data_IF_239109743493
#
_entry.id   IF_239109743493
#
_cell.length_a   1.000
_cell.length_b   1.000
_cell.length_c   1.000
_cell.angle_alpha   90.00
_cell.angle_beta   90.00
_cell.angle_gamma   90.00
#
_symmetry.space_group_name_H-M   'P 1'
#
loop_
_entity.id
_entity.type
_entity.pdbx_description
1 polymer ?
#
# COMPACT_ATOMS: atom_id res chain seq x y z
N UNK A 1 -9.18 -8.62 7.08
CA UNK A 1 -9.02 -7.30 7.20
C UNK A 1 -8.76 -6.28 5.95
N UNK A 2 -9.59 -5.85 5.77
CA UNK A 2 -9.28 -4.49 4.78
C UNK A 2 -9.51 -2.97 5.74
N UNK A 3 -8.46 -2.49 5.48
CA UNK A 3 -8.29 -0.83 5.68
C UNK A 3 -8.22 -0.31 4.79
N UNK A 4 -8.45 1.05 4.77
CA UNK A 4 -8.71 2.25 4.04
C UNK A 4 -7.31 3.10 4.59
N UNK A 5 -6.68 3.58 4.04
CA UNK A 5 -5.98 4.70 4.42
C UNK A 5 -5.67 5.60 3.44
N UNK A 6 -6.12 7.25 3.92
CA UNK A 6 -6.43 8.09 2.75
C UNK A 6 -5.18 9.09 3.49
N UNK A 7 -4.27 9.83 2.49
CA UNK A 7 -3.50 10.73 2.85
C UNK A 7 -3.81 11.88 2.37
N UNK A 8 -4.59 12.91 2.86
CA UNK A 8 -5.19 14.15 2.08
C UNK A 8 -4.05 15.16 2.26
N UNK A 9 -3.71 16.04 1.02
CA UNK A 9 -2.93 17.07 0.91
C UNK A 9 -1.79 17.30 0.04
N UNK A 10 -1.80 16.33 -0.72
CA UNK A 10 -0.77 15.75 -1.86
C UNK A 10 -1.43 16.60 -3.51
N UNK A 11 -0.56 17.12 -3.85
CA UNK A 11 -0.80 18.03 -5.24
C UNK A 11 -1.28 16.64 -6.45
N UNK A 12 -2.08 16.70 -6.97
CA UNK A 12 -2.13 15.60 -8.23
C UNK A 12 -1.39 15.30 -9.11
N UNK A 13 -0.46 15.17 -9.19
CA UNK A 13 0.83 14.40 -9.78
C UNK A 13 1.81 13.96 -9.20
N UNK A 14 1.79 14.14 -7.98
CA UNK A 14 3.02 13.27 -6.93
C UNK A 14 3.32 12.21 -7.41
N UNK A 15 4.20 11.41 -7.55
CA UNK A 15 4.82 9.95 -7.71
C UNK A 15 4.45 9.12 -6.34
N UNK A 16 4.02 8.20 -6.64
CA UNK A 16 3.50 7.01 -5.86
C UNK A 16 4.61 6.86 -4.54
N UNK A 17 5.88 7.15 -4.87
CA UNK A 17 7.09 6.45 -3.96
C UNK A 17 7.30 7.82 -3.01
N UNK A 18 7.21 8.91 -3.60
CA UNK A 18 6.41 9.95 -2.44
C UNK A 18 5.72 9.67 -1.37
N UNK A 19 4.18 9.04 -1.88
CA UNK A 19 3.29 8.97 -0.88
C UNK A 19 4.23 8.13 0.07
N UNK A 20 4.31 6.78 -0.34
CA UNK A 20 4.65 5.62 0.55
C UNK A 20 6.14 6.30 1.80
N UNK A 21 6.90 6.81 1.05
CA UNK A 21 7.81 7.06 1.86
C UNK A 21 7.25 8.27 3.09
N UNK A 22 6.70 9.03 2.94
CA UNK A 22 5.51 9.67 3.86
C UNK A 22 4.47 8.90 4.86
N UNK A 23 3.93 8.07 4.54
CA UNK A 23 3.27 7.38 5.00
C UNK A 23 4.04 6.16 6.43
N UNK A 24 5.65 6.11 5.58
CA UNK A 24 6.68 5.52 6.36
C UNK A 24 6.82 6.49 7.95
N UNK A 25 7.20 7.31 7.57
CA UNK A 25 8.05 8.50 8.02
C UNK A 25 7.22 9.21 9.30
N UNK A 26 5.79 9.60 8.90
CA UNK A 26 4.68 10.19 9.74
C UNK A 26 4.93 10.17 11.25
N UNK A 27 4.60 10.68 12.17
CA UNK A 27 4.50 10.55 13.49
C UNK A 27 3.46 10.08 13.64
N UNK A 28 2.42 9.87 12.59
CA UNK A 28 1.16 8.90 12.84
C UNK A 28 0.42 8.46 11.74
N UNK A 29 1.97 7.80 11.41
CA UNK A 29 1.78 7.04 9.94
C UNK A 29 1.35 5.91 10.27
N UNK A 30 1.08 5.42 8.65
CA UNK A 30 0.38 3.44 8.87
C UNK A 30 1.51 2.85 10.26
N UNK A 31 0.60 2.09 10.69
CA UNK A 31 0.90 1.13 11.67
C UNK A 31 0.76 -0.56 11.28
N UNK A 32 1.72 -0.54 11.15
CA UNK A 32 2.33 -2.42 10.65
C UNK A 32 1.83 -3.44 11.33
N UNK A 33 1.00 -4.77 11.07
CA UNK A 33 1.24 -5.62 11.71
C UNK A 33 2.78 -6.42 11.85
N UNK A 34 2.78 -6.48 12.92
CA UNK A 34 4.66 -7.39 12.82
C UNK A 34 4.14 -9.00 12.37
N UNK A 35 5.35 -9.10 11.36
CA UNK A 35 5.40 -10.11 10.56
C UNK A 35 4.28 -10.24 9.43
N UNK A 36 3.58 -9.13 9.22
CA UNK A 36 3.05 -9.41 7.83
C UNK A 36 3.00 -7.97 6.90
N UNK A 37 3.12 -8.31 5.69
CA UNK A 37 3.22 -6.89 4.33
C UNK A 37 2.09 -6.47 4.19
N UNK A 38 2.14 -5.42 3.71
CA UNK A 38 0.69 -4.90 3.36
C UNK A 38 1.48 -4.93 1.71
N UNK A 39 -0.03 -5.64 0.83
CA UNK A 39 0.03 -5.77 -0.64
C UNK A 39 0.12 -4.47 -1.27
N UNK A 40 0.44 -3.75 -2.43
CA UNK A 40 0.71 -2.29 -2.63
C UNK A 40 0.52 -2.71 -3.99
N UNK A 41 -0.16 -1.75 -5.01
CA UNK A 41 -0.26 -1.47 -6.23
C UNK A 41 1.02 -1.64 -7.09
N UNK A 42 1.13 -2.27 -8.35
CA UNK A 42 2.43 -2.66 -8.95
C UNK A 42 3.22 -1.08 -9.15
N UNK A 43 2.73 -0.38 -8.97
CA UNK A 43 3.33 1.40 -9.00
C UNK A 43 4.16 1.65 -8.26
N UNK A 44 4.27 0.79 -6.91
CA UNK A 44 4.99 0.95 -5.75
C UNK A 44 6.13 0.13 -5.26
N UNK A 45 7.32 0.41 -5.40
CA UNK A 45 8.70 -0.07 -5.47
C UNK A 45 8.42 -0.95 -4.01
N UNK A 46 8.71 -2.50 -3.91
CA UNK A 46 8.95 -3.21 -3.02
C UNK A 46 9.92 -2.61 -1.71
N UNK A 47 9.39 -2.63 -0.44
CA UNK A 47 10.20 -2.34 0.55
C UNK A 47 9.86 -2.71 2.12
N UNK A 48 10.21 -2.76 3.37
CA UNK A 48 10.26 -3.26 4.39
C UNK A 48 8.61 -2.86 4.67
N UNK A 49 7.75 -3.69 5.31
CA UNK A 49 6.48 -3.71 5.04
C UNK A 49 5.44 -3.43 3.67
N UNK A 50 6.08 -3.63 2.57
CA UNK A 50 5.28 -3.12 1.54
C UNK A 50 5.58 -3.84 0.29
N UNK A 51 4.71 -4.50 -0.22
CA UNK A 51 4.99 -5.82 -1.05
C UNK A 51 4.33 -5.35 -2.50
N UNK A 52 4.69 -5.32 -3.10
CA UNK A 52 3.78 -4.32 -4.86
C UNK A 52 3.76 -5.80 -5.17
N UNK A 53 2.59 -5.97 -6.14
CA UNK A 53 2.05 -7.10 -6.97
C UNK A 53 2.79 -7.27 -7.79
N UNK A 54 3.31 -8.73 -8.27
CA UNK A 54 3.75 -8.94 -9.39
C UNK A 54 3.54 -8.61 -11.06
N UNK A 55 3.88 -7.44 -11.62
CA UNK A 55 3.29 -7.22 -12.81
C UNK A 55 3.01 -8.07 -13.63
N UNK A 56 1.70 -8.03 -14.27
CA UNK A 56 1.54 -9.18 -14.78
C UNK A 56 0.88 -10.70 -14.38
N UNK A 57 1.08 -10.73 -13.39
CA UNK A 57 0.15 -11.71 -12.49
C UNK A 57 -1.39 -10.88 -11.91
N UNK A 58 -2.04 -11.41 -11.90
CA UNK A 58 -3.46 -10.78 -11.25
C UNK A 58 -3.79 -11.59 -9.95
N UNK A 59 -3.14 -10.61 -8.94
CA UNK A 59 -3.81 -11.37 -7.42
C UNK A 59 -5.16 -11.40 -7.24
N UNK A 60 -6.03 -12.71 -7.78
CA UNK A 60 -7.07 -12.66 -7.45
C UNK A 60 -7.42 -12.59 -5.94
N UNK A 61 -7.28 -11.92 -5.22
CA UNK A 61 -7.55 -12.26 -3.57
C UNK A 61 -8.88 -13.11 -3.67
N UNK A 62 -9.02 -13.65 -3.19
CA UNK A 62 -10.25 -14.82 -3.26
C UNK A 62 -11.47 -14.51 -2.60
N UNK A 63 -11.63 -13.22 -2.07
CA UNK A 63 -12.18 -12.35 -1.20
C UNK A 63 -13.79 -11.83 -2.03
N UNK A 64 -13.64 -11.73 -3.24
CA UNK A 64 -14.90 -11.94 -4.13
C UNK A 64 -15.68 -12.56 -4.42
N UNK A 65 -16.31 -13.20 -2.92
CA UNK A 65 -17.05 -14.69 -3.39
C UNK A 65 -18.10 -13.67 -2.22
N UNK A 66 -18.55 -12.58 -1.82
CA UNK A 66 -19.73 -12.36 -0.70
C UNK A 66 -20.00 -10.42 -1.30
N UNK A 67 -20.47 -10.71 -2.42
CA UNK A 67 -21.14 -8.94 -2.52
C UNK A 67 -22.04 -8.72 -1.08
#
# INVERSE_FOLDING_TARGET
>A
MHFVYVLPGWEGFVADGRVLRDVINRRHGLKFPHGCYYLVDASYTNCERFLASFRGKRYHLNEWHQG
#
